data_IF_246799542533
#
_entry.id   IF_246799542533
#
_cell.length_a   1.000
_cell.length_b   1.000
_cell.length_c   1.000
_cell.angle_alpha   90.00
_cell.angle_beta   90.00
_cell.angle_gamma   90.00
#
_symmetry.space_group_name_H-M   'P 1'
#
loop_
_entity.id
_entity.type
_entity.pdbx_description
1 polymer ?
#
# COMPACT_ATOMS: atom_id res chain seq x y z
N UNK A 1 -19.94 19.54 -23.42
CA UNK A 1 -18.33 19.53 -22.63
C UNK A 1 -17.27 20.55 -23.12
N UNK A 2 -17.23 21.29 -22.24
CA UNK A 2 -16.37 22.81 -22.97
C UNK A 2 -15.07 22.21 -22.85
N UNK A 3 -14.69 21.96 -24.19
CA UNK A 3 -13.31 21.55 -25.06
C UNK A 3 -12.09 22.22 -24.12
N UNK A 4 -10.84 21.68 -23.92
CA UNK A 4 -9.52 22.04 -22.90
C UNK A 4 -9.26 23.39 -23.33
N UNK A 5 -9.14 24.09 -24.90
CA UNK A 5 -9.11 25.05 -25.81
C UNK A 5 -9.82 26.22 -24.88
N UNK A 6 -10.82 25.86 -24.51
CA UNK A 6 -11.60 27.05 -24.04
C UNK A 6 -11.32 27.41 -22.67
N UNK A 7 -10.96 26.27 -21.60
CA UNK A 7 -10.75 26.48 -20.62
C UNK A 7 -8.62 27.13 -20.56
N UNK A 8 -8.46 27.05 -21.07
CA UNK A 8 -6.99 27.54 -21.48
C UNK A 8 -7.15 29.41 -21.58
N UNK A 9 -7.82 29.68 -22.48
CA UNK A 9 -8.27 30.73 -22.94
C UNK A 9 -9.03 31.71 -21.78
N UNK A 10 -9.46 30.84 -20.85
CA UNK A 10 -10.12 31.40 -19.67
C UNK A 10 -9.60 31.95 -18.67
N UNK A 11 -8.67 31.02 -18.68
CA UNK A 11 -7.56 31.52 -17.19
C UNK A 11 -6.22 32.55 -17.65
N UNK A 12 -6.43 32.81 -19.43
CA UNK A 12 -5.11 34.28 -19.80
C UNK A 12 -6.02 35.56 -19.36
N UNK A 13 -7.47 35.74 -19.27
CA UNK A 13 -8.00 36.85 -19.05
C UNK A 13 -7.89 37.01 -17.68
N UNK A 14 -8.29 36.28 -16.50
CA UNK A 14 -8.19 36.54 -15.67
C UNK A 14 -6.27 36.79 -15.02
N UNK A 15 -5.29 36.92 -15.51
CA UNK A 15 -4.50 37.08 -14.96
C UNK A 15 -3.94 38.76 -15.23
N UNK A 16 -4.58 39.14 -16.51
CA UNK A 16 -4.18 40.95 -16.52
C UNK A 16 -5.06 41.67 -15.59
N UNK A 17 -5.66 41.32 -14.87
CA UNK A 17 -6.98 41.99 -13.63
C UNK A 17 -6.31 42.26 -12.15
N UNK A 18 -5.55 41.43 -12.20
CA UNK A 18 -4.58 41.79 -10.50
C UNK A 18 -3.72 42.88 -10.45
N UNK A 19 -3.33 43.19 -11.69
CA UNK A 19 -1.85 44.54 -11.28
C UNK A 19 -1.99 45.82 -11.37
N UNK A 20 -3.68 45.88 -11.25
CA UNK A 20 -3.80 47.32 -10.94
C UNK A 20 -4.34 47.64 -9.13
N UNK A 21 -4.48 46.56 -8.51
CA UNK A 21 -4.97 47.10 -7.31
C UNK A 21 -3.57 46.93 -6.23
N UNK A 22 -2.79 47.67 -5.98
CA UNK A 22 -1.72 47.39 -5.03
C UNK A 22 -1.67 47.48 -3.36
N UNK A 23 -2.99 47.34 -2.97
CA UNK A 23 -3.15 47.82 -1.37
C UNK A 23 -4.45 47.29 -1.11
N UNK A 24 -5.10 46.40 -0.96
CA UNK A 24 -5.90 45.66 -0.27
C UNK A 24 -5.61 44.22 0.76
N UNK A 25 -3.98 43.92 0.52
CA UNK A 25 -3.50 42.29 1.06
C UNK A 25 -3.99 42.58 2.64
N UNK A 26 -4.93 42.20 2.96
CA UNK A 26 -5.44 42.23 4.85
C UNK A 26 -4.59 41.11 5.00
N UNK A 27 -3.77 40.96 5.83
CA UNK A 27 -3.00 40.10 6.33
C UNK A 27 -4.05 39.71 6.92
N UNK A 28 -4.82 38.11 6.14
CA UNK A 28 -5.01 37.97 7.57
C UNK A 28 -3.71 37.38 8.10
N UNK A 29 -4.15 37.15 9.72
CA UNK A 29 -3.39 36.45 10.58
C UNK A 29 -4.02 34.94 10.34
N UNK A 30 -3.36 34.49 9.44
CA UNK A 30 -3.31 32.91 9.83
C UNK A 30 -3.06 32.70 10.75
N UNK A 31 -3.77 31.64 11.40
CA UNK A 31 -3.95 31.57 13.13
C UNK A 31 -2.72 30.81 13.15
N UNK A 32 -1.51 31.44 13.74
CA UNK A 32 -0.38 30.53 14.27
C UNK A 32 -0.93 29.20 14.73
N UNK A 33 -0.49 28.37 13.55
CA UNK A 33 -0.28 26.92 13.41
C UNK A 33 0.64 26.64 15.05
N UNK A 34 -0.03 26.72 16.17
CA UNK A 34 0.49 25.99 17.06
C UNK A 34 1.73 24.81 16.65
N UNK A 35 2.54 25.04 17.42
CA UNK A 35 3.87 23.82 17.14
C UNK A 35 2.48 22.74 17.11
N UNK A 36 2.54 21.90 16.97
CA UNK A 36 1.47 20.52 17.62
C UNK A 36 2.68 20.18 18.53
N UNK A 37 1.86 20.43 19.72
CA UNK A 37 2.53 19.64 20.63
C UNK A 37 2.27 17.84 20.10
N UNK A 38 3.87 17.44 19.86
CA UNK A 38 3.68 16.17 19.22
C UNK A 38 3.48 15.12 20.56
N UNK A 39 2.35 14.74 20.20
CA UNK A 39 1.38 13.98 21.38
C UNK A 39 2.15 12.65 21.01
N UNK A 40 3.75 12.61 21.94
CA UNK A 40 4.73 11.95 21.65
C UNK A 40 4.13 10.29 21.81
N UNK A 41 3.17 9.85 21.50
CA UNK A 41 2.11 8.93 21.45
C UNK A 41 2.95 8.00 19.65
N UNK A 42 3.38 6.56 19.38
CA UNK A 42 3.34 6.06 18.40
C UNK A 42 2.14 5.98 18.52
N UNK A 43 1.40 6.00 16.59
CA UNK A 43 0.64 5.24 16.54
C UNK A 43 0.56 4.43 15.33
N UNK A 44 -0.27 3.41 15.15
CA UNK A 44 -0.83 2.45 14.00
C UNK A 44 -2.37 2.22 13.86
N UNK A 45 -2.48 2.00 12.17
CA UNK A 45 -4.37 1.80 12.06
C UNK A 45 -4.14 1.16 11.13
N UNK A 46 -4.89 0.05 11.04
CA UNK A 46 -4.70 -0.94 9.70
C UNK A 46 -6.27 -1.26 9.43
N UNK A 47 -6.58 -1.89 8.59
CA UNK A 47 -7.70 -2.09 7.70
C UNK A 47 -8.02 -3.87 8.03
N UNK A 48 -9.30 -4.14 8.61
CA UNK A 48 -9.70 -6.07 8.82
C UNK A 48 -8.98 -6.35 10.33
N UNK A 49 -9.79 -7.20 10.32
CA UNK A 49 -9.56 -8.13 11.50
C UNK A 49 -8.04 -8.43 11.83
N UNK A 50 -7.96 -9.21 10.34
CA UNK A 50 -6.20 -9.90 10.43
C UNK A 50 -5.22 -8.32 10.67
N UNK A 51 -6.09 -7.02 10.71
CA UNK A 51 -4.93 -5.97 10.82
C UNK A 51 -4.53 -6.13 12.31
N UNK A 52 -5.44 -6.35 13.58
CA UNK A 52 -5.14 -6.59 14.78
C UNK A 52 -4.00 -7.11 15.15
N UNK A 53 -3.36 -8.17 15.11
CA UNK A 53 -1.99 -8.90 14.58
C UNK A 53 -1.17 -8.20 14.24
N UNK A 54 -1.29 -7.32 13.40
CA UNK A 54 -0.52 -6.60 12.33
C UNK A 54 -0.39 -5.49 13.04
N UNK A 55 -1.27 -5.03 13.65
CA UNK A 55 -1.01 -3.72 15.01
C UNK A 55 0.17 -3.60 15.93
N UNK A 56 -0.33 -5.31 16.17
CA UNK A 56 0.47 -5.70 17.51
C UNK A 56 2.28 -5.40 17.12
N UNK A 57 2.41 -6.52 16.47
CA UNK A 57 3.57 -6.40 15.45
C UNK A 57 4.43 -4.97 15.18
N UNK A 58 3.38 -4.21 14.49
CA UNK A 58 3.83 -3.04 14.67
C UNK A 58 4.33 -1.83 15.40
N UNK A 59 3.46 -2.10 16.47
CA UNK A 59 3.60 -1.19 17.76
C UNK A 59 4.59 -1.70 18.66
N UNK A 60 5.11 -2.72 18.23
CA UNK A 60 6.20 -3.27 19.39
C UNK A 60 7.68 -2.98 19.04
N UNK A 61 7.60 -2.84 17.51
CA UNK A 61 8.48 -1.83 16.72
C UNK A 61 8.95 -0.36 17.03
N UNK A 62 7.53 0.37 17.61
CA UNK A 62 7.64 1.94 17.74
C UNK A 62 7.66 2.02 18.95
N UNK A 63 7.49 1.37 20.07
CA UNK A 63 7.57 0.90 20.96
C UNK A 63 8.99 0.83 21.25
N UNK A 64 9.76 0.19 20.77
CA UNK A 64 11.63 -0.14 20.72
C UNK A 64 12.12 1.41 20.07
N UNK A 65 11.30 2.31 19.82
CA UNK A 65 11.63 3.43 19.51
C UNK A 65 11.94 2.69 17.78
N UNK A 66 11.86 2.21 16.89
CA UNK A 66 12.12 1.90 15.74
C UNK A 66 11.23 2.46 14.99
N UNK A 67 11.99 2.67 13.37
CA UNK A 67 10.87 3.83 12.16
C UNK A 67 9.29 3.08 12.27
N UNK A 68 8.85 4.06 11.75
CA UNK A 68 7.28 3.71 11.00
C UNK A 68 7.16 2.80 9.88
N UNK A 69 8.57 2.99 9.33
CA UNK A 69 8.66 1.82 7.60
C UNK A 69 9.01 1.00 8.34
N UNK A 70 9.70 -0.02 9.30
CA UNK A 70 9.80 -0.70 9.94
C UNK A 70 8.64 -1.48 10.63
N UNK A 71 8.05 -0.41 11.02
CA UNK A 71 6.84 -0.97 12.02
C UNK A 71 5.99 -1.41 10.79
N UNK A 72 5.93 -0.44 9.55
CA UNK A 72 4.37 -0.95 8.58
C UNK A 72 4.52 -2.39 7.70
N UNK A 73 6.13 -2.47 7.41
CA UNK A 73 6.66 -4.04 7.04
C UNK A 73 6.68 -5.14 7.85
N UNK A 74 6.61 -4.98 9.22
CA UNK A 74 6.90 -6.25 9.88
C UNK A 74 5.55 -6.30 10.57
N UNK A 75 4.38 -5.47 10.59
CA UNK A 75 3.47 -5.58 10.60
C UNK A 75 2.60 -6.10 9.81
N UNK A 76 2.45 -5.78 8.39
CA UNK A 76 2.07 -6.33 7.33
C UNK A 76 2.08 -7.77 7.14
N UNK A 77 3.69 -7.76 7.14
CA UNK A 77 4.25 -9.39 7.16
C UNK A 77 3.36 -10.69 8.15
N UNK A 78 2.83 -10.00 9.08
CA UNK A 78 1.92 -10.75 9.95
C UNK A 78 0.93 -11.72 9.22
N UNK A 79 0.09 -10.69 8.96
CA UNK A 79 -1.05 -11.75 7.99
C UNK A 79 -0.75 -12.17 6.41
N UNK A 80 0.62 -11.63 6.12
CA UNK A 80 1.23 -12.13 4.61
C UNK A 80 1.60 -13.72 5.15
N UNK A 81 1.55 -14.28 6.69
CA UNK A 81 2.63 -15.13 6.81
C UNK A 81 1.81 -16.45 6.95
N UNK A 82 0.41 -15.44 7.34
CA UNK A 82 -0.68 -16.17 8.01
C UNK A 82 -1.71 -17.43 6.99
N UNK A 83 -1.58 -18.62 6.93
CA UNK A 83 -2.26 -19.59 6.28
C UNK A 83 -3.40 -19.61 6.16
N UNK A 84 -3.91 -19.25 7.41
CA UNK A 84 -5.45 -19.34 7.37
C UNK A 84 -6.24 -18.17 6.56
N UNK A 85 -5.19 -16.70 6.93
CA UNK A 85 -6.08 -15.55 6.00
C UNK A 85 -6.90 -15.99 4.68
N UNK A 86 -6.45 -16.25 3.62
CA UNK A 86 -6.68 -16.87 2.34
C UNK A 86 -7.51 -15.32 1.70
N UNK A 87 -6.28 -13.89 1.89
CA UNK A 87 -6.53 -12.81 1.72
C UNK A 87 -5.09 -11.57 1.18
N UNK A 88 -4.33 -12.14 1.53
CA UNK A 88 -2.73 -12.02 1.42
C UNK A 88 -1.71 -12.97 1.68
N UNK A 89 -0.82 -12.97 0.81
CA UNK A 89 0.80 -13.36 1.25
C UNK A 89 0.45 -14.89 1.18
N UNK A 90 1.02 -15.71 1.97
CA UNK A 90 1.05 -17.34 2.19
C UNK A 90 -0.33 -18.12 2.08
N UNK A 91 -1.32 -18.36 1.55
CA UNK A 91 -2.39 -18.62 1.79
C UNK A 91 -3.32 -17.98 1.08
N UNK A 92 -2.99 -16.89 0.33
CA UNK A 92 -4.17 -16.02 -0.51
C UNK A 92 -4.87 -16.76 -1.76
N UNK A 93 -6.16 -16.58 -2.09
CA UNK A 93 -6.57 -17.53 -3.22
C UNK A 93 -5.95 -17.25 -4.20
N UNK A 94 -5.72 -18.22 -5.30
CA UNK A 94 -5.13 -18.29 -6.07
C UNK A 94 -6.44 -18.03 -7.13
N UNK A 95 -5.69 -16.66 -8.22
CA UNK A 95 -6.14 -16.62 -9.96
C UNK A 95 -7.00 -18.05 -10.43
N UNK A 96 -7.87 -17.65 -11.37
CA UNK A 96 -8.52 -18.63 -12.20
C UNK A 96 -7.80 -20.10 -12.78
N UNK A 97 -6.23 -19.91 -13.01
CA UNK A 97 -5.70 -20.57 -13.22
C UNK A 97 -4.76 -21.69 -12.44
N UNK A 98 -5.13 -20.83 -11.03
CA UNK A 98 -4.20 -21.65 -9.77
C UNK A 98 -3.07 -21.26 -9.30
N UNK A 99 -2.82 -19.78 -9.77
CA UNK A 99 -1.28 -19.16 -9.45
C UNK A 99 -2.07 -18.32 -8.65
N UNK A 100 -1.36 -18.53 -7.44
CA UNK A 100 -1.24 -16.81 -6.02
C UNK A 100 -0.65 -16.02 -6.47
N UNK A 101 -1.16 -14.76 -6.92
CA UNK A 101 -0.29 -13.65 -7.30
C UNK A 101 -0.51 -12.84 -6.06
N UNK A 102 0.24 -11.97 -5.76
CA UNK A 102 0.07 -10.84 -5.32
C UNK A 102 1.09 -10.09 -5.55
N UNK A 103 0.01 -8.59 -4.89
CA UNK A 103 0.34 -7.34 -4.98
C UNK A 103 0.68 -6.78 -3.57
N UNK A 104 1.86 -5.81 -3.62
CA UNK A 104 1.97 -4.88 -2.52
C UNK A 104 2.36 -3.39 -2.59
N UNK A 105 2.40 -2.40 -1.85
CA UNK A 105 3.16 -0.94 -1.77
C UNK A 105 3.27 -0.77 -0.62
N UNK A 106 4.56 0.03 -0.69
CA UNK A 106 5.15 0.69 0.79
C UNK A 106 5.42 2.00 0.42
N UNK A 107 5.43 2.99 0.97
CA UNK A 107 6.01 4.42 1.25
C UNK A 107 6.35 4.79 2.37
N UNK A 108 7.02 5.77 2.28
CA UNK A 108 7.87 6.03 3.51
C UNK A 108 7.60 7.56 3.77
N UNK A 109 7.98 8.01 5.08
CA UNK A 109 7.74 9.46 5.16
C UNK A 109 8.24 10.97 4.35
N UNK A 110 9.46 10.55 2.94
CA UNK A 110 9.65 11.50 2.23
C UNK A 110 9.10 10.81 1.06
N UNK A 111 7.94 10.79 0.70
CA UNK A 111 7.14 10.28 -0.31
C UNK A 111 8.20 9.00 -0.95
N UNK A 112 8.87 8.59 -0.90
CA UNK A 112 9.64 7.60 -1.92
C UNK A 112 8.76 6.39 -1.41
N UNK A 113 8.60 5.95 -2.75
CA UNK A 113 7.56 4.59 -2.49
C UNK A 113 8.28 3.38 -3.54
N UNK A 114 7.87 2.49 -3.00
CA UNK A 114 8.46 1.13 -3.78
C UNK A 114 6.87 0.18 -4.11
N UNK A 115 6.54 -0.90 -4.93
CA UNK A 115 5.46 -1.91 -4.86
C UNK A 115 6.47 -2.69 -5.95
N UNK A 116 5.22 -3.91 -5.95
CA UNK A 116 5.48 -5.19 -6.76
C UNK A 116 4.13 -5.44 -6.81
N UNK A 117 3.59 -5.78 -8.03
CA UNK A 117 2.27 -6.97 -8.59
C UNK A 117 2.57 -7.94 -9.45
N UNK A 118 1.45 -8.78 -9.53
CA UNK A 118 2.00 -9.85 -10.32
C UNK A 118 3.13 -10.77 -9.46
N UNK A 119 3.17 -10.78 -8.22
CA UNK A 119 4.77 -11.36 -7.86
C UNK A 119 4.19 -12.78 -7.49
N UNK A 120 4.75 -13.93 -8.18
CA UNK A 120 4.33 -15.18 -7.39
C UNK A 120 5.75 -15.58 -6.45
N UNK A 121 5.37 -16.83 -5.52
CA UNK A 121 6.34 -17.53 -5.28
C UNK A 121 6.93 -16.90 -3.93
N UNK A 122 6.83 -15.56 -3.65
CA UNK A 122 7.19 -15.02 -2.61
C UNK A 122 6.25 -14.68 -1.21
N UNK A 123 6.31 -15.53 0.24
CA UNK A 123 5.51 -15.00 0.99
C UNK A 123 5.17 -13.52 1.32
N UNK A 124 5.96 -12.66 1.51
CA UNK A 124 6.16 -11.66 1.60
C UNK A 124 6.57 -10.28 0.80
N UNK A 125 5.51 -9.84 -0.07
CA UNK A 125 5.06 -9.36 -1.11
C UNK A 125 5.79 -7.77 -0.54
N UNK A 126 5.32 -7.38 0.53
CA UNK A 126 5.67 -5.72 1.08
C UNK A 126 7.16 -6.13 1.40
N UNK A 127 7.98 -6.86 1.34
CA UNK A 127 9.43 -7.04 1.94
C UNK A 127 10.25 -6.29 0.36
N UNK A 128 9.26 -7.24 -0.57
CA UNK A 128 10.23 -7.20 -1.89
C UNK A 128 9.74 -5.72 -2.31
N UNK A 129 8.04 -4.87 -1.78
CA UNK A 129 8.08 -3.65 -2.30
C UNK A 129 8.81 -2.61 -1.77
N UNK A 130 9.68 -3.11 -0.72
CA UNK A 130 10.61 -2.07 0.53
C UNK A 130 11.73 -2.66 -0.32
N UNK A 131 12.27 -2.94 -0.92
CA UNK A 131 13.51 -3.92 -1.42
C UNK A 131 13.66 -2.79 -2.83
N UNK A 132 12.34 -2.67 -3.97
CA UNK A 132 12.18 -1.96 -5.17
C UNK A 132 12.36 -0.47 -4.36
N UNK A 133 11.95 -0.01 -3.59
CA UNK A 133 12.20 1.06 -3.31
C UNK A 133 13.69 1.53 -3.01
N UNK A 134 14.06 0.99 -2.05
CA UNK A 134 15.67 1.34 -1.28
C UNK A 134 16.83 1.01 -2.32
N UNK A 135 16.32 -0.38 -3.02
CA UNK A 135 17.54 -1.06 -4.07
C UNK A 135 17.38 -0.60 -5.54
N UNK A 136 16.20 0.45 -5.95
CA UNK A 136 16.10 0.72 -7.19
C UNK A 136 15.91 1.80 -7.74
N UNK A 137 15.95 2.64 -8.62
CA UNK A 137 15.50 3.40 -8.85
C UNK A 137 13.72 3.40 -9.77
N UNK A 138 13.32 2.18 -9.90
CA UNK A 138 12.17 2.18 -9.78
C UNK A 138 11.12 1.93 -8.34
N UNK A 139 9.81 2.92 -9.38
CA UNK A 139 8.39 2.43 -8.06
C UNK A 139 7.68 1.55 -7.72
N UNK A 140 7.70 0.63 -9.28
CA UNK A 140 7.02 -0.91 -9.13
C UNK A 140 7.95 -1.64 -10.17
N UNK A 141 7.86 -3.03 -9.84
CA UNK A 141 8.29 -4.18 -10.62
C UNK A 141 6.96 -5.19 -10.81
N UNK A 142 6.99 -5.79 -11.82
CA UNK A 142 6.25 -6.66 -12.02
C UNK A 142 6.04 -7.88 -12.54
N UNK A 143 5.10 -9.13 -11.95
CA UNK A 143 5.68 -10.73 -12.57
C UNK A 143 7.22 -11.37 -12.54
N UNK A 144 7.44 -11.77 -13.88
CA UNK A 144 8.67 -12.19 -13.84
C UNK A 144 9.51 -11.52 -13.35
N UNK A 145 9.68 -10.47 -13.68
CA UNK A 145 10.77 -9.58 -13.39
C UNK A 145 10.75 -9.09 -12.09
N UNK A 146 9.80 -8.69 -11.00
CA UNK A 146 9.50 -8.55 -9.78
C UNK A 146 10.38 -10.02 -9.01
N UNK A 147 9.62 -11.28 -9.66
CA UNK A 147 10.35 -12.84 -9.05
C UNK A 147 11.85 -12.66 -9.27
N UNK A 148 12.40 -12.33 -10.27
CA UNK A 148 13.79 -12.19 -10.60
C UNK A 148 14.93 -11.51 -9.53
N UNK A 149 14.34 -10.18 -9.45
CA UNK A 149 14.89 -9.46 -8.61
C UNK A 149 14.77 -9.53 -7.13
N UNK A 150 13.75 -10.30 -6.71
CA UNK A 150 13.10 -10.80 -5.55
C UNK A 150 14.49 -12.35 -5.24
N UNK A 151 14.53 -12.53 -6.00
CA UNK A 151 15.58 -14.15 -5.74
C UNK A 151 16.31 -13.45 -5.68
N UNK A 152 17.21 -12.60 -6.34
CA UNK A 152 18.48 -11.75 -6.67
C UNK A 152 18.75 -11.19 -5.46
N UNK A 153 17.78 -10.67 -4.76
CA UNK A 153 17.58 -10.07 -3.00
C UNK A 153 17.45 -10.99 -1.96
N UNK A 154 17.45 -12.77 -2.26
CA UNK A 154 17.71 -13.47 -1.76
C UNK A 154 16.71 -14.10 -1.16
N UNK A 155 15.25 -13.66 -1.34
CA UNK A 155 14.00 -14.00 -0.78
C UNK A 155 13.95 -15.39 -1.11
N UNK A 156 13.37 -16.64 -0.69
CA UNK A 156 13.30 -17.84 -0.74
C UNK A 156 11.86 -17.97 -1.74
N UNK A 157 12.01 -18.96 -2.41
CA UNK A 157 10.76 -19.22 -3.45
C UNK A 157 10.04 -20.39 -2.69
N UNK A 158 8.79 -20.06 -2.25
CA UNK A 158 7.57 -20.67 -1.69
C UNK A 158 6.81 -21.46 -2.26
N UNK A 159 6.03 -22.34 -2.39
CA UNK A 159 4.37 -22.58 -3.14
C UNK A 159 3.58 -22.04 -1.71
N UNK A 160 3.18 -21.20 -2.06
CA UNK A 160 1.50 -20.12 -1.39
C UNK A 160 0.72 -20.75 -1.15
N UNK A 161 -0.34 -21.74 -2.34
CA UNK A 161 -1.36 -22.35 -2.58
C UNK A 161 -1.71 -23.62 -1.40
N UNK A 162 -2.06 -22.94 -0.47
CA UNK A 162 -2.62 -23.87 0.47
C UNK A 162 -3.35 -25.14 0.32
N UNK A 163 -3.47 -26.21 1.09
CA UNK A 163 -4.54 -27.31 0.71
C UNK A 163 -6.33 -26.21 1.16
N UNK A 164 -6.22 -25.60 1.98
CA UNK A 164 -7.33 -24.78 2.64
C UNK A 164 -7.80 -23.46 0.83
N UNK A 165 -6.93 -23.38 0.11
CA UNK A 165 -7.05 -22.05 -0.26
C UNK A 165 -7.40 -23.32 -1.83
N UNK A 166 -6.86 -24.33 -2.25
CA UNK A 166 -6.63 -24.73 -3.26
C UNK A 166 -7.93 -25.68 -2.98
N UNK A 167 -8.50 -25.95 -2.06
CA UNK A 167 -10.13 -26.61 -1.85
C UNK A 167 -11.21 -25.48 -2.55
N UNK A 168 -11.36 -24.38 -1.78
CA UNK A 168 -12.04 -23.10 -1.82
C UNK A 168 -11.67 -22.99 -3.68
N UNK A 169 -10.71 -22.59 -4.37
CA UNK A 169 -10.81 -22.42 -5.88
C UNK A 169 -11.00 -23.76 -6.70
N UNK A 170 -11.39 -24.76 -6.32
CA UNK A 170 -11.69 -25.87 -7.01
C UNK A 170 -13.31 -26.14 -6.93
N UNK A 171 -13.82 -25.51 -5.64
CA UNK A 171 -15.25 -25.51 -5.21
C UNK A 171 -15.70 -23.80 -6.33
N UNK A 172 -14.79 -23.46 -6.29
CA UNK A 172 -14.98 -22.07 -7.33
C UNK A 172 -15.35 -22.03 -8.31
N UNK A 173 -14.52 -23.13 -9.06
CA UNK A 173 -14.19 -23.52 -10.76
C UNK A 173 -15.36 -24.18 -10.80
N UNK A 174 -16.29 -25.22 -10.04
CA UNK A 174 -17.65 -25.92 -10.59
C UNK A 174 -18.52 -24.99 -10.92
N UNK A 175 -18.67 -23.67 -10.87
CA UNK A 175 -19.66 -22.13 -10.88
C UNK A 175 -19.32 -21.25 -11.39
N UNK A 176 -18.29 -21.05 -12.34
CA UNK A 176 -17.50 -20.33 -12.59
C UNK A 176 -17.90 -19.31 -13.35
N UNK A 177 -18.93 -18.73 -13.11
CA UNK A 177 -19.99 -17.45 -13.52
C UNK A 177 -18.82 -16.37 -13.56
N UNK A 178 -18.37 -16.06 -14.19
CA UNK A 178 -17.47 -14.58 -13.88
C UNK A 178 -18.58 -13.27 -14.35
N UNK A 179 -19.26 -12.76 -13.16
CA UNK A 179 -19.92 -11.72 -13.52
C UNK A 179 -19.35 -10.76 -13.15
N UNK A 180 -19.33 -9.65 -14.04
CA UNK A 180 -18.18 -8.24 -13.00
C UNK A 180 -19.56 -7.56 -11.82
N UNK A 181 -19.05 -7.88 -10.57
CA UNK A 181 -20.03 -7.16 -9.74
C UNK A 181 -18.92 -6.10 -9.24
N UNK A 182 -19.36 -5.01 -8.59
CA UNK A 182 -18.80 -3.96 -8.13
C UNK A 182 -18.97 -4.67 -7.27
N UNK A 183 -17.55 -5.15 -6.23
CA UNK A 183 -17.33 -5.23 -4.74
C UNK A 183 -17.33 -4.58 -3.73
N UNK A 184 -18.12 -4.36 -3.33
CA UNK A 184 -18.17 -3.13 -1.65
C UNK A 184 -17.70 -3.31 -0.40
N UNK A 185 -17.19 -4.88 -0.44
CA UNK A 185 -17.24 -5.09 1.22
C UNK A 185 -16.15 -6.76 1.03
N UNK A 186 -16.46 -7.15 0.10
CA UNK A 186 -15.07 -8.08 -0.05
C UNK A 186 -13.53 -8.00 -0.57
N UNK A 187 -12.72 -7.45 0.43
CA UNK A 187 -11.44 -6.62 -0.04
C UNK A 187 -10.51 -7.53 0.36
N UNK A 188 -10.00 -8.26 -0.73
CA UNK A 188 -8.21 -8.80 0.09
C UNK A 188 -7.29 -8.31 0.01
N UNK A 189 -7.28 -7.23 0.59
CA UNK A 189 -5.91 -6.24 0.90
C UNK A 189 -5.84 -5.56 2.34
N UNK A 190 -4.39 -5.70 3.29
CA UNK A 190 -4.37 -4.92 4.32
C UNK A 190 -3.79 -3.55 3.81
N UNK A 191 -4.08 -2.51 4.32
CA UNK A 191 -3.84 -1.21 4.44
C UNK A 191 -3.41 -1.24 5.68
N UNK A 192 -1.95 -0.32 6.45
CA UNK A 192 -1.11 -0.21 7.58
C UNK A 192 -1.05 1.19 7.31
N UNK A 193 -0.65 2.05 7.89
CA UNK A 193 -0.22 3.34 8.54
C UNK A 193 0.38 3.47 9.90
N UNK A 194 1.36 4.00 10.14
CA UNK A 194 2.06 4.21 11.53
C UNK A 194 2.66 5.27 11.28
N UNK A 195 3.00 5.95 12.80
CA UNK A 195 3.75 7.45 13.45
C UNK A 195 4.38 7.21 14.20
N UNK A 196 5.88 7.11 14.12
CA UNK A 196 6.57 7.23 14.66
C UNK A 196 6.89 8.30 15.95
N UNK A 197 7.52 8.57 16.81
CA UNK A 197 8.10 9.63 17.15
C UNK A 197 8.97 10.39 17.05
N UNK A 198 9.60 10.38 15.77
CA UNK A 198 10.90 11.11 14.94
C UNK A 198 10.11 12.09 14.43
#
# INVERSE_FOLDING_TARGET
MKNRRTFIKGTLFGATGALLFPKLITRTNSPKQNPHSQSGFPMVISTWNHGLAANEAAMQILNDGGRAIDAVEQGVRVPEADPESMSVGYGGLPDRDGHVTLDACIMDHTGNCGAVSYLEHIKHPISVARKVMEETPHVMLSGKGALDFAIAQGFPKEDLLTDKARKKWEEWKKDSQYKPIINVENHDTIGLLALDKN
#
